data_IF_229501606579
#
_entry.id   IF_229501606579
#
_cell.length_a   1.000
_cell.length_b   1.000
_cell.length_c   1.000
_cell.angle_alpha   90.00
_cell.angle_beta   90.00
_cell.angle_gamma   90.00
#
_symmetry.space_group_name_H-M   'P 1'
#
loop_
_entity.id
_entity.type
_entity.pdbx_description
1 polymer ?
#
# COMPACT_ATOMS: atom_id res chain seq x y z
N UNK A 1 4.80 30.42 -15.86
CA UNK A 1 6.58 31.14 -15.71
C UNK A 1 7.05 30.36 -14.23
N UNK A 2 7.71 29.65 -13.95
CA UNK A 2 7.91 29.31 -12.56
C UNK A 2 9.81 29.16 -12.85
N UNK A 3 10.76 29.91 -12.01
CA UNK A 3 11.95 30.10 -12.42
C UNK A 3 12.65 29.05 -12.42
N UNK A 4 13.20 28.06 -13.48
CA UNK A 4 13.97 26.78 -13.78
C UNK A 4 16.07 27.01 -12.61
N UNK A 5 15.81 28.22 -12.06
CA UNK A 5 16.75 28.49 -11.29
C UNK A 5 16.91 27.78 -9.83
N UNK A 6 16.05 28.34 -9.09
CA UNK A 6 15.98 27.75 -7.75
C UNK A 6 15.39 25.88 -7.52
N UNK A 7 15.30 25.28 -8.63
CA UNK A 7 15.27 23.66 -8.88
C UNK A 7 17.00 23.27 -9.08
N UNK A 8 17.94 23.92 -9.77
CA UNK A 8 18.57 23.79 -10.22
C UNK A 8 19.74 24.01 -8.63
N UNK A 9 19.72 24.85 -8.04
CA UNK A 9 20.07 25.22 -6.86
C UNK A 9 20.38 24.05 -5.60
N UNK A 10 18.93 24.14 -5.94
CA UNK A 10 18.50 22.18 -4.64
C UNK A 10 19.06 20.92 -4.65
N UNK A 11 19.24 20.86 -6.38
CA UNK A 11 19.90 19.63 -7.04
C UNK A 11 21.16 19.70 -6.56
N UNK A 12 21.98 20.92 -6.78
CA UNK A 12 23.73 20.57 -6.16
C UNK A 12 24.15 20.92 -5.02
N UNK A 13 23.34 21.01 -4.09
CA UNK A 13 22.99 21.01 -2.22
C UNK A 13 23.09 19.67 -1.96
N UNK A 14 22.65 18.69 -3.03
CA UNK A 14 22.27 17.15 -2.81
C UNK A 14 22.90 16.57 -3.58
N UNK A 15 24.28 16.87 -3.73
CA UNK A 15 25.56 16.39 -4.34
C UNK A 15 26.42 16.08 -3.63
N UNK A 16 26.55 16.85 -2.48
CA UNK A 16 27.87 17.15 -1.72
C UNK A 16 27.53 16.34 -0.46
N UNK A 17 26.87 15.24 -0.29
CA UNK A 17 26.75 14.31 1.11
C UNK A 17 27.70 13.53 0.72
N UNK A 18 28.91 12.91 1.98
CA UNK A 18 29.63 12.30 1.89
C UNK A 18 28.91 10.79 2.08
N UNK A 19 29.83 9.85 1.34
CA UNK A 19 29.04 8.26 1.43
C UNK A 19 29.07 7.15 2.34
N UNK A 20 28.56 8.05 3.32
CA UNK A 20 28.91 6.99 4.33
C UNK A 20 27.08 7.15 5.47
N UNK A 21 26.37 7.62 4.59
CA UNK A 21 24.97 7.59 5.00
C UNK A 21 24.35 6.74 4.25
N UNK A 22 24.26 5.42 5.27
CA UNK A 22 23.40 4.30 4.98
C UNK A 22 22.31 5.00 4.84
N UNK A 23 21.40 5.21 3.75
CA UNK A 23 19.55 4.94 3.41
C UNK A 23 19.03 3.69 4.81
N UNK A 24 18.70 3.65 5.83
CA UNK A 24 18.19 2.36 6.17
C UNK A 24 16.55 2.43 5.52
N UNK A 25 16.73 1.82 5.25
CA UNK A 25 15.36 1.42 4.64
C UNK A 25 14.77 0.41 6.16
N UNK A 26 13.47 1.23 6.15
CA UNK A 26 12.87 -0.13 7.34
C UNK A 26 12.15 -0.66 6.56
N UNK A 27 13.11 -1.95 6.30
CA UNK A 27 12.31 -2.95 6.33
C UNK A 27 12.57 -4.01 7.17
N UNK A 28 11.74 -4.39 8.18
CA UNK A 28 11.66 -5.30 9.34
C UNK A 28 11.73 -4.68 10.63
N UNK A 29 10.85 -4.18 10.85
CA UNK A 29 10.21 -3.85 12.25
C UNK A 29 8.98 -4.58 12.45
N UNK A 30 9.49 -6.11 13.31
CA UNK A 30 8.09 -6.81 13.77
C UNK A 30 7.53 -5.79 14.88
N UNK A 31 6.26 -5.28 14.54
CA UNK A 31 6.06 -3.90 15.24
C UNK A 31 4.99 -4.77 16.02
N UNK A 32 5.34 -5.43 17.28
CA UNK A 32 4.37 -5.85 18.33
C UNK A 32 4.24 -4.93 18.94
N UNK A 33 2.64 -4.18 18.98
CA UNK A 33 1.29 -3.87 19.96
C UNK A 33 1.79 -2.08 20.09
N UNK A 34 0.27 -1.82 19.37
CA UNK A 34 -0.11 -0.58 19.72
C UNK A 34 0.52 0.81 20.99
N UNK A 35 1.08 1.55 20.22
CA UNK A 35 1.32 3.09 20.83
C UNK A 35 0.08 3.82 20.91
N UNK A 36 -0.51 3.69 21.87
CA UNK A 36 -1.29 4.28 22.60
C UNK A 36 -1.35 4.91 23.97
N UNK A 37 -1.13 6.12 24.64
CA UNK A 37 -1.03 6.55 25.72
C UNK A 37 -2.38 6.55 26.44
N UNK A 38 -2.20 5.15 27.23
CA UNK A 38 -3.05 4.61 28.17
C UNK A 38 -2.97 5.43 29.35
N UNK A 39 -4.19 5.56 30.59
CA UNK A 39 -4.00 6.36 31.81
C UNK A 39 -5.73 5.67 32.33
N UNK A 40 -5.09 4.81 33.59
CA UNK A 40 -6.62 4.64 34.05
C UNK A 40 -6.85 5.54 35.40
N UNK A 41 -8.06 6.18 34.95
CA UNK A 41 -8.34 7.13 36.45
C UNK A 41 -9.46 5.94 37.34
N UNK A 42 -9.91 6.96 38.47
CA UNK A 42 -10.66 6.79 39.63
C UNK A 42 -11.45 7.68 39.08
N UNK A 43 -12.78 7.83 39.08
CA UNK A 43 -14.53 8.42 39.52
C UNK A 43 -15.30 7.86 40.02
N UNK A 44 -15.72 8.50 41.67
CA UNK A 44 -16.78 7.61 42.37
C UNK A 44 -16.80 6.20 42.63
N UNK A 45 -15.63 5.88 43.02
CA UNK A 45 -15.06 4.31 43.15
C UNK A 45 -15.30 3.57 41.84
N UNK A 46 -15.32 4.18 40.81
CA UNK A 46 -15.05 3.06 39.41
C UNK A 46 -14.16 3.54 38.50
N UNK A 47 -13.35 2.89 38.18
CA UNK A 47 -12.04 2.74 37.36
C UNK A 47 -12.72 2.86 36.08
N UNK A 48 -11.99 4.45 35.01
CA UNK A 48 -12.42 4.32 34.29
C UNK A 48 -11.02 4.49 33.15
N UNK A 49 -11.21 3.28 32.35
CA UNK A 49 -9.88 3.61 31.20
C UNK A 49 -9.87 4.80 29.76
N UNK A 50 -8.96 5.55 30.10
CA UNK A 50 -9.19 6.69 29.00
C UNK A 50 -7.43 6.31 28.26
N UNK A 51 -8.08 7.17 27.11
CA UNK A 51 -6.77 6.87 25.86
C UNK A 51 -6.49 8.48 25.73
N UNK A 52 -5.42 9.21 26.49
CA UNK A 52 -4.47 10.34 25.98
C UNK A 52 -4.78 10.85 24.37
N UNK A 53 -5.40 11.94 23.89
CA UNK A 53 -5.27 11.94 22.79
C UNK A 53 -4.92 13.64 22.61
N UNK A 54 -3.64 14.03 21.81
CA UNK A 54 -3.43 15.46 21.66
C UNK A 54 -4.12 16.06 20.29
N UNK A 55 -4.58 15.14 19.53
CA UNK A 55 -5.35 15.14 18.49
C UNK A 55 -6.83 15.44 18.72
N UNK A 56 -7.55 15.62 19.67
CA UNK A 56 -8.84 15.29 20.40
C UNK A 56 -9.21 16.87 21.42
N UNK A 57 -9.43 17.86 20.11
CA UNK A 57 -9.87 19.13 20.94
C UNK A 57 -10.34 18.96 22.16
N UNK A 58 -11.77 17.64 22.62
CA UNK A 58 -12.72 17.82 23.54
C UNK A 58 -12.38 16.17 24.08
N UNK A 59 -12.48 16.30 25.41
CA UNK A 59 -12.65 15.37 25.93
C UNK A 59 -14.04 14.22 26.05
N UNK A 60 -13.88 12.89 25.40
CA UNK A 60 -15.33 12.09 25.13
C UNK A 60 -15.54 11.21 26.51
N UNK A 61 -16.22 10.53 26.52
CA UNK A 61 -17.15 9.59 27.59
C UNK A 61 -17.96 8.46 26.32
N UNK A 62 -17.68 7.13 26.81
CA UNK A 62 -19.09 6.47 26.26
C UNK A 62 -20.31 6.72 26.96
N UNK A 63 -21.72 6.46 26.75
CA UNK A 63 -22.86 6.41 27.75
C UNK A 63 -22.68 5.16 28.35
N UNK A 64 -22.43 4.13 28.11
CA UNK A 64 -22.09 2.76 29.17
C UNK A 64 -21.36 3.08 30.44
N UNK A 65 -20.29 4.19 30.51
CA UNK A 65 -20.11 4.95 31.78
C UNK A 65 -20.86 6.11 32.65
N UNK A 66 -21.41 6.94 31.41
CA UNK A 66 -22.79 7.82 32.45
C UNK A 66 -23.68 6.60 33.14
N UNK A 67 -23.92 5.51 32.20
CA UNK A 67 -24.95 4.55 33.58
C UNK A 67 -24.35 4.08 34.51
N UNK A 68 -22.90 3.50 34.26
CA UNK A 68 -22.36 2.75 35.46
C UNK A 68 -21.57 3.96 36.36
N UNK A 69 -21.50 4.92 36.71
CA UNK A 69 -21.19 6.18 37.54
C UNK A 69 -22.41 6.33 38.33
N UNK A 70 -23.81 6.08 37.68
CA UNK A 70 -25.17 6.80 38.04
C UNK A 70 -25.37 8.52 37.89
N UNK A 71 -24.67 8.64 36.95
CA UNK A 71 -24.66 9.97 36.99
C UNK A 71 -25.80 10.80 35.73
N UNK A 72 -26.41 11.69 35.62
CA UNK A 72 -27.50 12.77 35.10
C UNK A 72 -26.71 13.11 33.99
N UNK A 73 -26.63 12.99 32.96
CA UNK A 73 -25.68 13.83 31.33
C UNK A 73 -27.01 15.27 31.30
N UNK A 74 -26.00 15.82 31.03
CA UNK A 74 -26.90 17.35 31.00
C UNK A 74 -26.84 17.51 28.75
N UNK A 75 -28.31 17.93 28.53
CA UNK A 75 -28.27 17.81 27.38
C UNK A 75 -27.38 19.42 26.98
N UNK A 76 -27.31 19.63 26.32
CA UNK A 76 -25.99 20.81 25.13
C UNK A 76 -27.50 21.55 24.67
N UNK A 77 -26.93 23.15 25.24
CA UNK A 77 -28.08 23.97 24.22
C UNK A 77 -27.85 24.11 22.58
N UNK A 78 -26.93 23.74 21.79
CA UNK A 78 -26.66 23.29 20.84
C UNK A 78 -25.96 22.29 20.59
N UNK A 79 -26.45 21.41 19.72
CA UNK A 79 -25.70 20.20 19.17
C UNK A 79 -24.27 20.58 18.53
N UNK A 80 -23.38 19.53 18.73
CA UNK A 80 -22.33 19.96 17.67
C UNK A 80 -21.60 18.50 16.89
N UNK A 81 -21.56 18.77 15.56
CA UNK A 81 -21.33 17.61 14.97
C UNK A 81 -19.71 17.81 15.57
N UNK A 82 -19.37 15.70 15.51
CA UNK A 82 -18.12 15.83 15.94
C UNK A 82 -17.62 15.09 14.59
N UNK A 83 -16.65 15.12 14.16
CA UNK A 83 -16.04 14.03 13.02
C UNK A 83 -14.59 13.31 13.75
N UNK A 84 -14.57 11.93 14.36
CA UNK A 84 -14.12 11.06 15.10
C UNK A 84 -11.98 11.02 14.13
N UNK A 85 -10.89 10.70 14.49
CA UNK A 85 -10.68 10.15 13.92
C UNK A 85 -10.60 8.90 12.76
N UNK A 86 -11.39 8.12 12.90
CA UNK A 86 -12.03 7.00 11.95
C UNK A 86 -12.63 7.27 10.84
N UNK A 87 -12.88 8.93 10.80
CA UNK A 87 -13.57 9.97 9.34
C UNK A 87 -15.02 9.61 10.03
N UNK A 88 -15.82 9.03 11.35
CA UNK A 88 -17.15 9.05 11.16
C UNK A 88 -17.67 10.27 11.76
N UNK A 89 -18.60 11.08 11.63
CA UNK A 89 -19.50 12.00 11.91
C UNK A 89 -20.44 11.43 13.12
N UNK A 90 -20.27 12.15 14.00
CA UNK A 90 -21.34 12.33 15.14
C UNK A 90 -21.95 13.36 15.25
N UNK A 91 -23.53 13.46 15.82
CA UNK A 91 -24.13 14.31 16.31
C UNK A 91 -24.40 14.51 17.45
N UNK A 92 -23.42 15.41 18.52
CA UNK A 92 -23.18 15.16 20.08
C UNK A 92 -24.33 16.07 20.96
N UNK A 93 -25.28 15.52 21.35
CA UNK A 93 -26.11 16.50 22.03
C UNK A 93 -26.24 16.38 23.18
N UNK A 94 -25.33 15.49 24.34
CA UNK A 94 -25.01 15.43 25.78
C UNK A 94 -23.68 15.82 26.14
N UNK A 95 -23.22 16.46 27.23
CA UNK A 95 -22.14 16.67 27.81
C UNK A 95 -22.19 15.74 29.52
N UNK A 96 -21.75 15.70 30.20
CA UNK A 96 -21.82 15.47 31.79
C UNK A 96 -19.65 15.50 32.09
N UNK A 97 -20.30 16.32 33.46
CA UNK A 97 -19.02 16.88 34.50
C UNK A 97 -18.79 15.62 35.18
N UNK A 98 -17.39 15.47 35.24
CA UNK A 98 -17.14 14.67 36.15
C UNK A 98 -15.80 14.52 36.84
N UNK A 99 -15.19 14.77 38.10
CA UNK A 99 -14.17 14.87 38.88
C UNK A 99 -13.05 13.06 38.65
N UNK A 100 -12.13 13.44 38.00
CA UNK A 100 -11.66 12.33 37.76
C UNK A 100 -10.64 12.27 38.58
N UNK A 101 -9.41 11.12 38.91
CA UNK A 101 -8.41 11.43 39.42
C UNK A 101 -7.79 10.29 39.07
N UNK A 102 -6.08 9.94 38.52
CA UNK A 102 -5.63 9.31 37.84
C UNK A 102 -4.99 8.20 39.30
N UNK A 103 -5.39 6.83 38.75
CA UNK A 103 -5.08 6.31 39.91
C UNK A 103 -4.02 5.61 40.34
N UNK A 104 -2.93 6.26 40.59
CA UNK A 104 -1.25 6.73 40.38
C UNK A 104 -1.16 7.42 41.18
N UNK A 105 -2.32 8.92 41.46
CA UNK A 105 -2.14 9.55 42.19
C UNK A 105 -2.77 9.40 43.38
N UNK A 106 -1.19 9.08 44.65
CA UNK A 106 -1.44 9.04 46.11
C UNK A 106 -2.09 9.62 46.56
N UNK A 107 -2.48 11.11 46.14
CA UNK A 107 -3.25 12.35 46.91
C UNK A 107 -4.56 12.31 46.62
N UNK A 108 -4.77 11.89 45.39
CA UNK A 108 -6.17 11.30 44.67
C UNK A 108 -7.12 13.01 45.15
N UNK A 109 -5.78 13.73 43.66
CA UNK A 109 -6.20 14.99 43.60
C UNK A 109 -7.33 15.04 42.51
N UNK A 110 -8.44 15.50 42.86
CA UNK A 110 -9.97 15.40 42.06
C UNK A 110 -9.52 16.43 41.21
N UNK A 111 -9.65 16.14 39.59
CA UNK A 111 -9.69 16.74 38.47
C UNK A 111 -10.80 17.20 37.46
N UNK A 112 -12.00 18.04 38.03
CA UNK A 112 -13.24 18.40 37.14
C UNK A 112 -12.52 18.57 35.91
N UNK A 113 -13.60 17.57 35.02
CA UNK A 113 -13.47 17.88 33.23
C UNK A 113 -14.86 17.58 33.06
N UNK A 114 -15.26 18.11 31.60
CA UNK A 114 -16.17 18.34 31.03
C UNK A 114 -15.70 17.13 29.55
N UNK A 115 -16.73 15.77 29.17
CA UNK A 115 -17.13 15.38 28.95
C UNK A 115 -17.97 15.08 27.89
N UNK A 116 -17.91 15.00 26.57
CA UNK A 116 -18.95 15.08 25.53
C UNK A 116 -19.41 13.31 25.36
N UNK A 117 -20.68 13.13 25.56
CA UNK A 117 -21.05 12.19 25.47
C UNK A 117 -21.47 11.05 24.22
N UNK A 118 -20.65 10.03 23.79
CA UNK A 118 -20.50 9.69 22.37
C UNK A 118 -20.61 8.17 22.65
N UNK A 119 -21.56 7.20 21.65
CA UNK A 119 -21.46 5.94 21.86
C UNK A 119 -20.62 4.93 20.78
N UNK A 120 -19.87 5.77 20.04
CA UNK A 120 -18.66 5.43 19.18
C UNK A 120 -17.42 5.45 19.46
N UNK A 121 -17.05 5.53 20.94
CA UNK A 121 -15.84 5.54 21.26
C UNK A 121 -14.68 3.62 21.35
N UNK A 122 -13.92 3.67 21.11
CA UNK A 122 -13.34 1.94 21.13
C UNK A 122 -13.17 1.95 22.57
N UNK A 123 -13.44 3.08 23.42
CA UNK A 123 -12.93 2.72 24.64
C UNK A 123 -14.13 3.76 26.15
N UNK A 124 -13.32 3.37 27.52
CA UNK A 124 -14.20 4.51 28.25
C UNK A 124 -14.41 5.64 28.34
N UNK A 125 -13.30 6.29 28.28
CA UNK A 125 -12.71 7.83 27.88
C UNK A 125 -11.93 7.83 26.70
N UNK A 126 -12.34 9.19 26.30
CA UNK A 126 -11.13 9.99 25.29
C UNK A 126 -10.62 11.44 26.54
N UNK A 127 -9.06 11.78 26.73
CA UNK A 127 -9.37 12.52 27.45
C UNK A 127 -8.16 13.31 26.20
N UNK A 128 -8.77 14.77 25.71
CA UNK A 128 -8.38 15.80 24.75
C UNK A 128 -7.66 16.89 25.25
N UNK A 129 -7.55 17.74 24.78
CA UNK A 129 -6.77 18.98 25.22
C UNK A 129 -7.44 19.96 26.23
N UNK A 130 -8.72 20.11 25.87
CA UNK A 130 -9.52 20.86 27.67
C UNK A 130 -9.03 20.37 28.67
N UNK A 131 -9.04 18.96 28.78
CA UNK A 131 -8.73 18.63 30.06
C UNK A 131 -7.06 19.08 30.33
N UNK A 132 -6.27 18.64 29.49
CA UNK A 132 -5.07 18.77 29.08
C UNK A 132 -4.46 19.86 29.76
N UNK A 133 -5.15 21.36 28.83
CA UNK A 133 -5.35 22.41 29.19
C UNK A 133 -5.50 23.00 30.48
N UNK A 134 -6.82 22.41 30.97
CA UNK A 134 -7.16 23.11 31.95
C UNK A 134 -6.50 22.16 33.55
N UNK A 135 -5.45 21.39 33.05
CA UNK A 135 -5.24 20.63 34.51
C UNK A 135 -3.26 20.82 33.83
N UNK A 136 -3.04 21.82 32.99
CA UNK A 136 -1.88 21.97 32.72
C UNK A 136 -0.74 20.80 32.30
N UNK A 137 -0.85 19.56 31.34
CA UNK A 137 -0.79 18.15 31.66
C UNK A 137 0.44 18.62 30.89
N UNK A 138 1.61 17.70 31.08
CA UNK A 138 2.75 17.88 30.14
C UNK A 138 3.35 15.94 30.16
N UNK A 139 3.66 16.12 28.77
CA UNK A 139 3.66 14.57 28.21
C UNK A 139 5.10 14.49 27.71
N UNK A 140 5.83 13.92 28.22
CA UNK A 140 6.92 13.19 28.17
C UNK A 140 7.48 12.45 27.66
N UNK A 141 7.18 11.95 26.14
CA UNK A 141 7.24 10.53 25.83
C UNK A 141 8.73 10.16 26.12
N UNK A 142 9.76 10.84 25.72
CA UNK A 142 11.23 10.18 25.61
C UNK A 142 11.26 9.67 27.01
N UNK A 143 11.13 10.04 28.32
CA UNK A 143 11.22 9.48 29.64
C UNK A 143 9.83 8.88 30.27
N UNK A 144 8.83 8.77 29.30
CA UNK A 144 7.80 7.89 29.49
C UNK A 144 7.03 8.59 30.77
N UNK A 145 6.70 10.11 30.99
CA UNK A 145 6.64 10.60 32.30
C UNK A 145 5.38 11.57 31.97
N UNK A 146 4.36 11.67 32.41
CA UNK A 146 3.32 12.14 32.01
C UNK A 146 2.58 13.25 33.92
N UNK A 147 2.71 14.35 33.61
CA UNK A 147 2.59 15.44 34.94
C UNK A 147 1.35 16.21 34.91
N UNK A 148 0.80 17.05 35.95
CA UNK A 148 -0.42 17.60 35.94
C UNK A 148 0.18 18.89 36.97
N UNK A 149 0.53 19.77 36.23
CA UNK A 149 0.82 21.07 36.90
C UNK A 149 1.29 20.91 38.15
N UNK A 150 1.14 21.72 39.19
CA UNK A 150 2.21 21.21 40.06
C UNK A 150 2.31 20.62 41.16
N UNK A 151 1.95 19.05 40.68
CA UNK A 151 2.04 17.89 41.05
C UNK A 151 2.55 16.55 40.41
N UNK A 152 4.27 16.86 40.82
CA UNK A 152 4.93 16.42 39.61
C UNK A 152 4.73 14.69 40.10
N UNK A 153 4.15 13.81 39.38
CA UNK A 153 3.76 12.52 39.39
C UNK A 153 4.84 11.55 38.63
N UNK A 154 5.82 11.29 39.02
CA UNK A 154 6.58 10.08 38.80
C UNK A 154 5.53 8.56 38.37
N UNK A 155 5.12 8.39 37.34
CA UNK A 155 4.70 7.25 37.07
C UNK A 155 5.71 6.14 36.98
N UNK A 156 6.08 5.67 38.14
CA UNK A 156 7.03 3.96 38.72
C UNK A 156 6.87 2.86 37.63
N UNK A 157 4.91 2.86 37.21
CA UNK A 157 4.92 2.01 36.23
C UNK A 157 4.63 2.16 34.48
N UNK A 158 4.89 1.76 33.71
CA UNK A 158 5.16 1.82 32.09
C UNK A 158 3.79 3.09 31.92
N UNK A 159 3.90 3.68 31.21
CA UNK A 159 2.81 4.22 30.46
C UNK A 159 2.28 3.51 29.23
N UNK A 160 3.00 2.91 28.31
CA UNK A 160 2.71 1.91 27.74
C UNK A 160 2.73 0.68 28.66
N UNK A 161 1.14 0.47 28.91
CA UNK A 161 0.90 -0.61 29.49
C UNK A 161 0.59 -1.55 28.05
N UNK A 162 1.14 -2.84 28.53
CA UNK A 162 1.30 -4.46 27.67
C UNK A 162 -0.54 -4.68 27.60
N UNK A 163 -0.94 -4.31 28.23
CA UNK A 163 -3.00 -5.00 29.08
C UNK A 163 -3.34 -4.30 27.47
N UNK A 164 -3.95 -5.92 27.17
CA UNK A 164 -5.05 -5.58 26.45
C UNK A 164 -5.95 -4.86 26.96
N UNK A 165 -6.87 -4.34 26.18
CA UNK A 165 -8.13 -3.93 25.93
C UNK A 165 -9.08 -4.59 25.82
N UNK A 166 -9.91 -5.36 25.94
CA UNK A 166 -10.85 -6.38 25.56
C UNK A 166 -11.93 -4.72 24.68
N UNK A 167 -11.20 -4.06 23.61
CA UNK A 167 -12.11 -2.84 23.37
C UNK A 167 -12.42 -3.05 21.74
N UNK A 168 -12.63 -3.03 21.33
CA UNK A 168 -13.37 -2.77 19.75
C UNK A 168 -12.70 -2.14 18.95
N UNK A 169 -11.18 -2.56 18.43
CA UNK A 169 -9.36 -1.75 18.26
C UNK A 169 -10.38 -0.59 16.84
N UNK A 170 -9.91 0.41 16.72
CA UNK A 170 -9.71 0.69 15.30
C UNK A 170 -9.25 0.07 14.01
N UNK A 171 -8.12 -0.91 14.51
CA UNK A 171 -7.67 -2.08 14.18
C UNK A 171 -8.79 -3.21 13.60
N UNK A 172 -10.29 -2.98 14.45
CA UNK A 172 -10.72 -3.97 13.79
C UNK A 172 -11.57 -3.62 12.93
N UNK A 173 -12.04 -1.90 12.68
CA UNK A 173 -12.47 -2.08 11.33
C UNK A 173 -11.82 -2.08 10.39
N UNK A 174 -9.81 -1.54 10.88
CA UNK A 174 -8.98 -2.00 9.83
C UNK A 174 -9.07 -3.04 9.74
N UNK A 175 -8.65 -4.31 10.72
CA UNK A 175 -8.57 -5.97 10.42
C UNK A 175 -9.67 -6.61 9.80
N UNK A 176 -11.00 -5.99 9.87
CA UNK A 176 -12.00 -6.49 8.63
C UNK A 176 -11.73 -5.93 7.35
N UNK A 177 -10.87 -5.01 7.03
CA UNK A 177 -10.28 -5.09 5.48
C UNK A 177 -8.88 -5.32 5.80
N UNK A 178 -7.94 -5.15 6.42
CA UNK A 178 -6.92 -5.76 6.38
C UNK A 178 -6.54 -7.49 6.14
N UNK A 179 -7.51 -8.25 6.68
CA UNK A 179 -8.05 -9.34 7.08
C UNK A 179 -8.44 -9.76 5.55
N UNK A 180 -9.07 -9.19 4.59
CA UNK A 180 -9.47 -9.44 2.99
C UNK A 180 -8.25 -8.85 2.54
N UNK A 181 -7.54 -8.08 3.03
CA UNK A 181 -6.17 -7.53 1.84
C UNK A 181 -4.98 -8.37 2.25
N UNK A 182 -5.20 -9.18 3.54
CA UNK A 182 -4.01 -9.73 4.19
C UNK A 182 -4.33 -11.04 3.32
N UNK A 183 -5.43 -11.92 3.40
CA UNK A 183 -6.37 -12.71 2.62
C UNK A 183 -6.26 -13.36 1.17
N UNK A 184 -6.11 -12.03 0.20
CA UNK A 184 -5.53 -11.43 -0.81
C UNK A 184 -4.24 -11.45 -0.97
N UNK A 185 -3.77 -10.90 -0.44
CA UNK A 185 -2.19 -11.11 -0.24
C UNK A 185 -1.60 -12.79 -0.23
N UNK A 186 -2.07 -13.16 0.96
CA UNK A 186 -1.95 -14.91 0.99
C UNK A 186 -1.79 -15.27 0.02
N UNK A 187 -3.44 -15.73 -0.96
CA UNK A 187 -3.54 -16.07 -2.35
C UNK A 187 -2.61 -15.66 -3.03
N UNK A 188 -2.40 -14.45 -3.39
CA UNK A 188 -1.37 -13.56 -3.89
C UNK A 188 0.07 -14.41 -3.90
N UNK A 189 0.27 -14.66 -2.83
CA UNK A 189 1.51 -15.07 -2.39
C UNK A 189 1.96 -16.42 -2.45
N UNK A 190 0.81 -17.14 -2.83
CA UNK A 190 0.55 -18.45 -2.79
C UNK A 190 0.93 -19.06 -4.34
N UNK A 191 0.75 -17.87 -4.98
CA UNK A 191 0.95 -18.02 -6.34
C UNK A 191 2.17 -17.20 -7.13
N UNK A 192 3.49 -16.90 -6.31
CA UNK A 192 4.28 -16.73 -6.94
C UNK A 192 5.30 -17.45 -7.87
N UNK A 193 4.93 -18.66 -7.93
CA UNK A 193 5.98 -19.22 -8.72
C UNK A 193 5.14 -19.54 -9.94
N UNK A 194 3.94 -19.20 -10.52
CA UNK A 194 3.41 -19.60 -11.62
C UNK A 194 3.05 -17.86 -12.17
N UNK A 195 3.33 -17.14 -13.62
CA UNK A 195 3.31 -16.08 -13.97
C UNK A 195 1.63 -16.29 -13.94
N UNK A 196 0.99 -17.71 -14.41
CA UNK A 196 -0.40 -17.24 -14.16
C UNK A 196 -1.11 -16.61 -15.97
N UNK A 197 -2.20 -17.20 -16.22
CA UNK A 197 -2.97 -16.21 -17.39
C UNK A 197 -3.90 -15.73 -17.30
N UNK A 198 -4.27 -14.40 -17.90
CA UNK A 198 -5.53 -13.95 -18.19
C UNK A 198 -6.75 -14.91 -18.62
N UNK A 199 -7.76 -14.97 -17.93
CA UNK A 199 -8.90 -15.64 -18.32
C UNK A 199 -9.59 -14.95 -19.64
N UNK A 200 -10.44 -15.35 -20.35
CA UNK A 200 -11.11 -14.91 -20.87
C UNK A 200 -10.14 -13.62 -22.00
N UNK A 201 -9.10 -13.66 -21.93
CA UNK A 201 -8.65 -12.78 -23.18
C UNK A 201 -7.56 -13.55 -24.49
N UNK A 202 -7.58 -13.04 -25.33
CA UNK A 202 -6.74 -13.83 -26.38
C UNK A 202 -6.36 -12.45 -26.97
N UNK A 203 -5.11 -12.51 -27.34
CA UNK A 203 -4.49 -11.33 -28.36
C UNK A 203 -4.07 -12.01 -29.60
N UNK A 204 -4.94 -10.80 -31.01
CA UNK A 204 -4.69 -11.49 -31.92
C UNK A 204 -3.69 -10.86 -32.66
N UNK A 205 -2.97 -11.32 -33.54
CA UNK A 205 -1.66 -10.09 -34.48
C UNK A 205 -2.50 -10.14 -35.75
N UNK A 206 -2.83 -9.03 -36.03
CA UNK A 206 -3.40 -9.06 -37.07
C UNK A 206 -2.08 -8.26 -37.94
N UNK A 207 -2.15 -8.31 -39.22
CA UNK A 207 -1.14 -8.02 -40.17
C UNK A 207 -1.75 -7.41 -41.32
N UNK A 208 -0.73 -5.96 -41.57
CA UNK A 208 -1.43 -5.51 -43.43
C UNK A 208 -0.88 -6.58 -43.97
N UNK A 209 -0.31 -7.56 -44.53
CA UNK A 209 0.03 -7.95 -45.67
C UNK A 209 0.70 -9.95 -45.05
N UNK A 210 0.36 -11.03 -45.48
CA UNK A 210 0.28 -12.49 -44.90
C UNK A 210 1.57 -12.58 -44.98
N UNK A 211 2.74 -11.62 -45.91
CA UNK A 211 4.38 -11.98 -46.29
C UNK A 211 4.62 -12.25 -44.78
N UNK A 212 5.52 -13.94 -44.86
CA UNK A 212 6.62 -14.08 -43.94
C UNK A 212 7.44 -13.16 -43.71
N UNK A 213 7.80 -12.45 -42.91
CA UNK A 213 8.87 -11.83 -42.00
C UNK A 213 10.16 -12.93 -41.79
N UNK A 214 11.41 -13.16 -42.68
CA UNK A 214 12.16 -13.94 -42.36
C UNK A 214 13.69 -12.34 -42.22
N UNK A 215 14.14 -13.09 -41.02
CA UNK A 215 15.76 -12.51 -40.72
C UNK A 215 16.57 -13.51 -40.47
N UNK A 216 18.06 -13.21 -40.51
CA UNK A 216 18.90 -14.05 -40.32
C UNK A 216 19.50 -13.81 -38.67
N UNK A 217 19.63 -14.64 -37.92
CA UNK A 217 20.22 -14.98 -36.59
C UNK A 217 21.05 -13.84 -36.51
N UNK A 218 21.01 -12.87 -35.31
CA UNK A 218 22.34 -12.21 -34.84
C UNK A 218 23.80 -13.22 -34.28
N UNK A 219 24.73 -13.30 -34.41
CA UNK A 219 25.90 -14.00 -34.03
C UNK A 219 25.68 -13.43 -32.64
N UNK A 220 25.59 -14.61 -31.78
CA UNK A 220 26.30 -14.92 -30.18
C UNK A 220 27.43 -15.52 -29.78
N UNK A 221 27.87 -14.13 -28.76
CA UNK A 221 29.52 -14.62 -28.51
C UNK A 221 29.02 -15.80 -27.29
N UNK A 222 30.24 -16.65 -27.49
CA UNK A 222 30.56 -17.80 -26.87
C UNK A 222 30.38 -18.06 -25.63
N UNK A 223 30.82 -16.69 -25.25
CA UNK A 223 30.72 -16.72 -23.30
C UNK A 223 29.31 -16.58 -23.08
N UNK A 224 28.33 -15.91 -23.95
CA UNK A 224 26.69 -16.02 -23.69
C UNK A 224 26.19 -17.27 -24.39
N UNK A 225 26.49 -18.42 -24.67
CA UNK A 225 25.84 -19.24 -24.98
C UNK A 225 25.07 -20.03 -24.36
N UNK A 226 25.96 -20.56 -23.00
CA UNK A 226 25.57 -21.51 -21.99
C UNK A 226 24.35 -20.43 -20.94
N UNK A 227 24.41 -18.91 -20.88
CA UNK A 227 23.34 -18.84 -20.37
C UNK A 227 22.28 -18.58 -20.75
N UNK A 228 22.81 -18.51 -22.78
CA UNK A 228 21.32 -18.22 -23.21
C UNK A 228 20.48 -19.70 -22.96
N UNK A 229 21.06 -20.84 -23.73
CA UNK A 229 20.99 -22.13 -23.66
C UNK A 229 19.93 -22.46 -22.19
N UNK A 230 20.46 -21.88 -21.01
CA UNK A 230 19.93 -22.46 -20.09
C UNK A 230 18.47 -21.34 -19.41
N UNK A 231 18.42 -19.92 -20.29
CA UNK A 231 17.49 -19.49 -19.88
C UNK A 231 16.50 -19.50 -20.78
N UNK A 232 16.74 -20.31 -22.60
CA UNK A 232 15.81 -20.62 -23.00
C UNK A 232 14.96 -21.75 -22.40
N UNK A 233 15.79 -22.91 -21.54
CA UNK A 233 15.40 -23.77 -21.13
C UNK A 233 14.28 -23.66 -20.00
N UNK A 234 15.09 -22.51 -19.14
CA UNK A 234 13.84 -22.29 -18.31
C UNK A 234 12.47 -21.70 -18.79
N UNK A 235 12.75 -20.97 -19.99
CA UNK A 235 10.96 -20.34 -20.66
C UNK A 235 10.36 -21.67 -21.41
N UNK A 236 10.67 -22.60 -21.20
CA UNK A 236 10.57 -23.85 -22.13
C UNK A 236 10.09 -24.47 -21.13
N UNK A 237 10.56 -24.49 -19.75
CA UNK A 237 9.96 -25.62 -18.45
C UNK A 237 8.48 -24.43 -18.14
N UNK A 238 8.99 -23.07 -18.08
CA UNK A 238 7.91 -22.58 -17.86
C UNK A 238 6.10 -22.33 -18.79
N UNK A 239 6.21 -23.23 -19.99
CA UNK A 239 5.86 -22.99 -21.34
C UNK A 239 5.37 -21.94 -21.79
N UNK A 240 6.04 -20.72 -21.73
CA UNK A 240 5.98 -19.54 -22.36
C UNK A 240 6.72 -19.60 -23.72
N UNK A 241 7.64 -20.22 -23.70
CA UNK A 241 8.26 -20.78 -25.26
C UNK A 241 8.01 -22.12 -25.92
N UNK A 242 8.06 -22.61 -27.18
CA UNK A 242 7.98 -23.59 -27.90
C UNK A 242 8.37 -23.81 -28.93
N UNK A 243 8.74 -25.38 -29.42
CA UNK A 243 9.70 -25.47 -30.70
C UNK A 243 8.48 -24.88 -31.87
N UNK A 244 9.17 -24.44 -32.52
CA UNK A 244 8.52 -24.02 -33.82
C UNK A 244 8.86 -24.14 -35.42
N UNK A 245 8.20 -24.25 -36.15
CA UNK A 245 8.26 -24.54 -37.87
C UNK A 245 8.02 -23.68 -38.32
N UNK A 246 7.57 -22.16 -38.14
CA UNK A 246 7.19 -21.36 -38.71
C UNK A 246 8.09 -20.77 -39.93
N UNK A 247 7.37 -20.43 -40.90
CA UNK A 247 7.99 -19.44 -41.50
C UNK A 247 8.48 -18.00 -41.55
N UNK A 248 7.73 -17.46 -40.49
CA UNK A 248 8.22 -16.45 -40.01
C UNK A 248 9.39 -16.50 -39.41
N UNK A 249 10.55 -15.44 -39.37
CA UNK A 249 11.70 -15.16 -38.62
C UNK A 249 12.04 -13.69 -38.16
N UNK A 250 12.05 -14.13 -37.09
CA UNK A 250 12.35 -12.86 -35.98
C UNK A 250 14.16 -12.94 -35.52
N UNK A 251 15.46 -12.21 -35.53
CA UNK A 251 16.45 -12.60 -34.97
C UNK A 251 16.45 -12.57 -33.05
N UNK A 252 16.74 -13.35 -32.42
CA UNK A 252 16.80 -13.00 -30.98
C UNK A 252 18.41 -12.58 -30.64
N UNK A 253 18.55 -11.57 -29.36
CA UNK A 253 19.61 -11.36 -29.19
C UNK A 253 19.77 -11.43 -27.35
N UNK A 254 21.05 -10.57 -26.78
CA UNK A 254 21.34 -11.06 -25.31
C UNK A 254 22.01 -9.73 -25.11
N UNK A 255 20.81 -8.87 -23.74
CA UNK A 255 21.76 -8.15 -23.01
C UNK A 255 21.91 -8.37 -21.66
N UNK A 256 23.11 -7.91 -20.87
CA UNK A 256 23.42 -8.70 -19.56
C UNK A 256 22.77 -7.38 -18.86
N UNK A 257 22.06 -7.75 -17.54
CA UNK A 257 21.55 -6.97 -16.64
C UNK A 257 22.95 -6.91 -15.74
N UNK A 258 22.47 -5.85 -15.12
CA UNK A 258 23.08 -5.23 -13.97
C UNK A 258 23.89 -6.47 -12.86
N UNK A 259 22.63 -7.48 -12.72
CA UNK A 259 22.87 -8.49 -11.41
C UNK A 259 23.62 -9.50 -12.18
N UNK A 260 24.46 -9.73 -13.46
CA UNK A 260 25.08 -10.55 -13.83
C UNK A 260 24.52 -11.59 -15.10
N UNK A 261 23.09 -11.47 -14.81
CA UNK A 261 21.91 -12.24 -15.56
C UNK A 261 21.81 -11.40 -17.06
N UNK A 262 21.06 -12.61 -18.06
CA UNK A 262 20.60 -12.30 -19.55
C UNK A 262 19.47 -11.65 -19.53
N UNK A 263 18.73 -10.97 -20.34
CA UNK A 263 17.65 -10.34 -20.89
C UNK A 263 17.88 -10.86 -22.35
N UNK A 264 17.23 -11.91 -22.82
CA UNK A 264 17.03 -12.23 -24.02
C UNK A 264 15.98 -11.12 -24.70
N UNK A 265 16.43 -10.94 -26.05
CA UNK A 265 15.17 -9.57 -26.29
C UNK A 265 15.36 -10.41 -27.92
N UNK A 266 14.07 -10.43 -28.65
CA UNK A 266 13.84 -10.31 -29.78
C UNK A 266 13.32 -9.20 -30.55
N UNK A 267 14.19 -8.87 -32.04
CA UNK A 267 13.57 -7.96 -32.48
C UNK A 267 12.16 -8.30 -33.60
N UNK A 268 11.48 -7.60 -33.17
CA UNK A 268 10.31 -7.34 -33.62
C UNK A 268 10.25 -6.46 -34.66
N UNK A 269 11.19 -5.71 -35.00
CA UNK A 269 11.11 -4.18 -35.80
C UNK A 269 10.87 -4.66 -36.85
N UNK A 270 10.80 -5.61 -37.96
CA UNK A 270 10.27 -5.98 -39.12
C UNK A 270 8.61 -5.99 -38.85
N UNK A 271 8.41 -6.82 -38.14
CA UNK A 271 7.42 -7.73 -37.69
C UNK A 271 6.17 -6.41 -37.93
N UNK A 272 6.97 -5.64 -36.61
CA UNK A 272 6.26 -4.57 -36.17
C UNK A 272 5.67 -3.54 -37.34
N UNK A 273 6.31 -3.29 -38.44
CA UNK A 273 5.88 -2.50 -39.71
C UNK A 273 5.21 -3.19 -40.23
N UNK A 274 5.05 -4.17 -40.54
CA UNK A 274 3.14 -4.85 -41.70
C UNK A 274 2.42 -5.20 -40.14
N UNK A 275 2.43 -4.93 -38.52
CA UNK A 275 1.71 -5.46 -38.05
C UNK A 275 0.12 -4.11 -37.98
N UNK A 276 -0.70 -4.27 -38.15
CA UNK A 276 -1.93 -3.35 -37.23
C UNK A 276 -1.51 -2.84 -36.42
N UNK A 277 -1.48 -1.60 -36.25
CA UNK A 277 -1.59 -0.88 -35.16
C UNK A 277 -3.15 -0.97 -34.57
N UNK A 278 -3.12 -1.45 -32.77
CA UNK A 278 -4.62 -1.23 -32.52
C UNK A 278 -4.73 -0.11 -31.59
N UNK A 279 -5.45 0.93 -31.80
CA UNK A 279 -5.37 2.15 -30.98
C UNK A 279 -5.90 1.72 -30.06
N UNK A 280 -5.98 2.20 -28.45
CA UNK A 280 -6.84 1.82 -27.59
C UNK A 280 -7.18 2.94 -26.77
N UNK A 281 -8.49 3.85 -26.77
CA UNK A 281 -8.61 5.27 -25.79
C UNK A 281 -7.97 4.78 -24.57
N UNK A 282 -7.13 5.30 -23.79
CA UNK A 282 -7.04 5.49 -22.56
C UNK A 282 -7.42 6.69 -21.79
N UNK A 283 -7.79 6.94 -20.42
CA UNK A 283 -8.42 8.01 -20.23
C UNK A 283 -6.45 8.87 -19.79
N UNK A 284 -7.32 10.45 -19.80
CA UNK A 284 -5.97 11.27 -19.51
C UNK A 284 -5.77 10.74 -18.16
N UNK A 285 -4.23 11.56 -17.49
CA UNK A 285 -3.65 10.94 -16.06
C UNK A 285 -4.52 12.47 -15.05
N UNK A 286 -5.55 13.21 -15.91
CA UNK A 286 -6.00 14.06 -15.32
C UNK A 286 -7.63 13.53 -14.98
N UNK A 287 -8.07 12.81 -16.25
CA UNK A 287 -9.35 12.00 -15.52
C UNK A 287 -9.05 10.83 -14.35
N UNK A 288 -8.06 10.10 -14.70
CA UNK A 288 -7.50 9.05 -13.59
C UNK A 288 -7.32 9.69 -12.38
N UNK A 289 -6.60 10.92 -12.41
CA UNK A 289 -6.64 11.25 -10.77
C UNK A 289 -7.95 11.77 -10.10
N UNK A 290 -8.96 12.12 -11.25
CA UNK A 290 -10.37 13.18 -10.48
C UNK A 290 -11.28 11.71 -10.23
N UNK A 291 -11.01 10.72 -10.62
CA UNK A 291 -11.63 9.31 -10.18
C UNK A 291 -10.99 8.81 -9.10
N UNK A 292 -10.04 8.98 -8.30
CA UNK A 292 -9.51 8.87 -7.18
C UNK A 292 -9.82 9.89 -6.24
N UNK A 293 -10.02 10.96 -6.56
CA UNK A 293 -10.72 12.07 -5.25
C UNK A 293 -12.09 11.14 -4.76
N UNK A 294 -11.54 11.78 -3.50
CA UNK A 294 -12.40 10.95 -2.32
C UNK A 294 -11.95 10.13 -2.05
N UNK A 295 -10.76 9.25 -2.10
CA UNK A 295 -10.09 7.80 -1.77
C UNK A 295 -9.41 8.71 -0.95
N UNK A 296 -9.45 7.89 0.27
CA UNK A 296 -8.53 7.85 1.16
C UNK A 296 -7.17 6.71 1.40
N UNK A 297 -7.24 6.18 0.58
CA UNK A 297 -6.26 4.80 0.74
C UNK A 297 -6.13 4.30 -0.60
N UNK A 298 -4.83 3.90 -0.89
CA UNK A 298 -4.16 3.61 -2.45
C UNK A 298 -3.42 2.42 -2.14
N UNK A 299 -3.17 1.77 -3.10
CA UNK A 299 -3.06 0.72 -3.31
C UNK A 299 -1.97 0.40 -4.56
N UNK A 300 -0.83 0.07 -4.81
CA UNK A 300 0.11 -0.40 -5.69
C UNK A 300 0.40 -1.99 -5.95
N UNK A 301 -0.48 -2.04 -7.45
CA UNK A 301 -0.34 -3.55 -7.34
C UNK A 301 0.72 -3.77 -9.00
N UNK A 302 2.10 -4.35 -8.90
CA UNK A 302 2.82 -4.67 -10.07
C UNK A 302 2.44 -5.92 -10.34
N UNK A 303 2.03 -6.05 -11.91
CA UNK A 303 2.43 -7.24 -12.43
C UNK A 303 3.25 -8.09 -12.76
N UNK A 304 3.79 -9.33 -12.06
CA UNK A 304 4.90 -9.92 -12.30
C UNK A 304 4.96 -10.50 -13.66
N UNK A 305 6.07 -10.14 -14.49
CA UNK A 305 5.96 -10.35 -15.83
C UNK A 305 4.66 -10.35 -16.95
N UNK A 306 3.96 -9.58 -16.40
CA UNK A 306 2.36 -9.00 -16.88
C UNK A 306 2.03 -9.40 -18.72
N UNK A 307 3.08 -8.93 -19.36
CA UNK A 307 2.86 -9.46 -20.85
C UNK A 307 2.96 -11.05 -21.15
N UNK A 308 4.03 -11.54 -20.03
CA UNK A 308 3.43 -13.30 -20.09
C UNK A 308 2.33 -13.89 -19.97
N UNK A 309 1.20 -13.04 -19.11
CA UNK A 309 0.22 -13.44 -18.84
C UNK A 309 -1.19 -13.43 -19.72
N UNK A 310 -0.68 -12.93 -21.24
CA UNK A 310 -1.56 -12.82 -22.18
C UNK A 310 -1.35 -13.60 -23.14
N UNK A 311 -2.44 -14.43 -23.37
CA UNK A 311 -2.21 -15.65 -23.80
C UNK A 311 -2.39 -15.03 -25.41
N UNK A 312 -1.49 -15.72 -26.69
CA UNK A 312 -1.68 -15.24 -28.21
C UNK A 312 -3.10 -16.51 -28.71
N UNK A 313 -3.49 -15.71 -29.56
CA UNK A 313 -4.29 -16.53 -30.59
C UNK A 313 -3.61 -17.94 -31.33
N UNK A 314 -3.66 -18.90 -30.75
CA UNK A 314 -3.53 -20.05 -31.20
C UNK A 314 -2.55 -19.88 -32.94
N UNK A 315 -3.09 -19.68 -33.65
CA UNK A 315 -2.98 -19.34 -35.43
C UNK A 315 -1.54 -18.03 -35.56
N UNK A 316 -1.79 -17.49 -34.34
CA UNK A 316 -0.68 -16.39 -34.69
C UNK A 316 0.55 -16.25 -33.67
N UNK A 317 0.57 -17.29 -33.25
CA UNK A 317 1.67 -17.92 -32.36
C UNK A 317 2.87 -18.24 -33.33
N UNK A 318 2.95 -18.21 -34.68
CA UNK A 318 3.30 -18.84 -35.57
C UNK A 318 4.44 -17.24 -35.97
N UNK A 319 3.55 -15.71 -35.86
CA UNK A 319 3.91 -15.00 -36.17
C UNK A 319 5.26 -13.99 -35.29
N UNK A 320 4.85 -14.68 -34.19
CA UNK A 320 6.05 -14.60 -33.11
C UNK A 320 7.39 -15.50 -33.40
N UNK A 321 7.40 -16.40 -33.94
CA UNK A 321 9.06 -17.50 -34.01
C UNK A 321 9.67 -16.58 -34.43
N UNK A 322 10.97 -17.08 -33.55
CA UNK A 322 12.38 -16.40 -33.52
C UNK A 322 13.08 -17.61 -33.36
N UNK A 323 14.43 -17.35 -34.32
CA UNK A 323 16.12 -17.56 -34.20
C UNK A 323 16.74 -17.57 -33.13
N UNK A 324 17.28 -18.22 -32.75
CA UNK A 324 18.08 -18.55 -32.01
C UNK A 324 19.11 -19.21 -32.34
N UNK A 325 20.52 -19.24 -31.80
CA UNK A 325 21.98 -20.10 -32.22
C UNK A 325 21.42 -22.16 -32.09
N UNK A 326 20.64 -21.82 -31.40
CA UNK A 326 20.05 -23.62 -30.90
C UNK A 326 19.14 -24.24 -31.22
N UNK A 327 17.82 -22.88 -31.56
CA UNK A 327 17.01 -23.91 -32.20
C UNK A 327 15.44 -22.91 -32.40
N UNK A 328 14.83 -23.33 -33.05
CA UNK A 328 13.92 -22.74 -33.89
C UNK A 328 12.68 -22.47 -33.28
N UNK A 329 12.01 -21.43 -32.54
CA UNK A 329 11.07 -21.45 -30.96
C UNK A 329 9.65 -19.96 -31.23
N UNK A 330 9.16 -20.60 -31.12
CA UNK A 330 7.94 -19.52 -31.07
C UNK A 330 7.29 -19.05 -29.62
N UNK A 331 6.85 -18.02 -29.19
CA UNK A 331 6.65 -17.53 -28.16
C UNK A 331 4.87 -18.15 -28.77
N UNK A 332 4.35 -18.38 -26.89
CA UNK A 332 3.24 -19.17 -26.73
C UNK A 332 2.17 -17.87 -26.26
N UNK A 333 3.43 -16.74 -25.55
CA UNK A 333 2.44 -15.49 -24.73
C UNK A 333 3.13 -14.10 -25.58
N UNK A 334 2.72 -13.07 -25.19
CA UNK A 334 2.78 -11.70 -25.11
C UNK A 334 3.68 -11.65 -24.71
N UNK A 335 4.99 -10.69 -25.85
CA UNK A 335 6.05 -10.17 -25.02
C UNK A 335 5.79 -8.35 -25.27
N UNK A 336 6.73 -7.86 -24.24
CA UNK A 336 7.05 -6.36 -24.91
C UNK A 336 7.11 -5.74 -25.67
N UNK A 337 7.83 -6.66 -26.49
CA UNK A 337 9.29 -6.01 -27.46
C UNK A 337 8.13 -5.41 -28.46
N UNK A 338 7.13 -6.48 -29.01
CA UNK A 338 6.17 -6.04 -30.46
C UNK A 338 5.55 -4.42 -30.36
N UNK A 339 5.33 -3.90 -31.34
CA UNK A 339 4.30 -2.85 -31.43
C UNK A 339 3.46 -2.95 -30.52
N UNK A 340 2.11 -3.84 -30.47
CA UNK A 340 1.29 -3.69 -30.31
C UNK A 340 1.12 -3.77 -28.51
N UNK A 341 2.15 -3.95 -27.82
CA UNK A 341 1.73 -4.42 -26.15
C UNK A 341 0.86 -3.96 -25.76
N UNK A 342 1.24 -2.25 -25.50
CA UNK A 342 1.32 -1.49 -24.56
C UNK A 342 0.06 -1.15 -24.44
N UNK A 343 -0.65 -0.75 -25.87
CA UNK A 343 -2.15 -0.48 -25.91
C UNK A 343 -3.37 -1.58 -26.09
N UNK A 344 -2.87 -2.90 -26.24
CA UNK A 344 -3.37 -4.34 -26.18
C UNK A 344 -3.57 -4.79 -24.71
N UNK A 345 -2.60 -4.72 -24.15
CA UNK A 345 -2.68 -5.03 -22.90
C UNK A 345 -3.01 -4.18 -22.21
N UNK A 346 -3.36 -3.09 -22.13
CA UNK A 346 -3.80 -2.21 -21.49
C UNK A 346 -5.54 -1.73 -21.67
N UNK A 347 -5.89 -2.65 -23.14
CA UNK A 347 -7.22 -2.97 -23.18
C UNK A 347 -7.98 -4.17 -22.27
N UNK A 348 -6.95 -4.91 -22.41
CA UNK A 348 -7.28 -5.94 -21.62
C UNK A 348 -7.26 -5.91 -20.57
N UNK A 349 -6.08 -5.36 -19.73
CA UNK A 349 -6.74 -5.18 -18.54
C UNK A 349 -8.12 -4.14 -17.75
N UNK A 350 -8.28 -3.73 -18.81
CA UNK A 350 -9.82 -2.74 -18.46
C UNK A 350 -10.97 -3.43 -18.93
N UNK A 351 -10.98 -4.75 -19.57
CA UNK A 351 -12.16 -5.31 -20.18
C UNK A 351 -11.75 -6.68 -18.77
N UNK A 352 -11.19 -7.15 -17.98
CA UNK A 352 -10.92 -7.98 -17.13
C UNK A 352 -11.28 -7.31 -15.67
#
# INVERSE_FOLDING_TARGET
FHDTKDCNFLKAQQQNRNPTDKNLAINDAKSNKNDLIYMPFSSENHEINAIIDTGSKHSFIHSKMTKKLNRLSEKMPEPITVQFGNGETQIITHYIKLDISPLFDQTKHMKETTFLISDILPCDCIIGLNFMIKHAVSINVWENKLTFGHCEIETKNNILSTAKPDCLNINDILQNKKNQVDRILEKLEASKDNIGTIKNSIFKIELNNDNPVQCSEYPVPLSEREKLKDHLNKLMKQKIIDLSDSNFSSPAFTKKKPDGDIRLLIDYRKLNVITKTQPYPFPSIKEQFLDLRGSTHFTLLDLKQGYYQVPIYPPDTKKQHFQSLAKNLSLKDFRSDSKTPHSSFKRQLHTC
#
